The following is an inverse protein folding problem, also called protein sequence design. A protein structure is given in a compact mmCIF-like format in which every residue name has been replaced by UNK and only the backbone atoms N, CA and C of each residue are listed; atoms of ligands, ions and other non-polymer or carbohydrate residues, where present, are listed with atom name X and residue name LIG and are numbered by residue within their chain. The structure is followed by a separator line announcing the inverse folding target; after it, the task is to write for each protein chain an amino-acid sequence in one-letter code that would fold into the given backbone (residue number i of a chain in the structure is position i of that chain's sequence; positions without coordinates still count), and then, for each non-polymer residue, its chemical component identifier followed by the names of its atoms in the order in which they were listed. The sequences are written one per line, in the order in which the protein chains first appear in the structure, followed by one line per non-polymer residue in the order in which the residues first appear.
data_IF_507978772127
#
_entry.id   IF_507978772127
#
_cell.length_a   1.000
_cell.length_b   1.000
_cell.length_c   1.000
_cell.angle_alpha   90.00
_cell.angle_beta   90.00
_cell.angle_gamma   90.00
#
_symmetry.space_group_name_H-M   'P 1'
#
loop_
_entity.id
_entity.type
_entity.pdbx_description
1 polymer ?
#
# COMPACT_ATOMS: atom_id res chain seq x y z
N UNK A 1 -48.75 -29.99 58.76
CA UNK A 1 -48.05 -30.48 56.93
C UNK A 1 -47.09 -29.23 56.57
N UNK A 2 -46.13 -29.20 56.49
CA UNK A 2 -45.66 -28.38 56.15
C UNK A 2 -45.19 -28.51 54.65
N UNK A 3 -45.54 -27.57 53.76
CA UNK A 3 -44.66 -27.82 52.61
C UNK A 3 -43.53 -27.02 52.14
N UNK A 4 -42.64 -27.96 51.59
CA UNK A 4 -41.44 -27.51 51.23
C UNK A 4 -41.40 -27.28 50.10
N UNK A 5 -40.95 -25.79 49.50
CA UNK A 5 -40.68 -25.45 47.88
C UNK A 5 -39.34 -25.64 47.74
N UNK A 6 -38.98 -26.87 46.81
CA UNK A 6 -37.72 -26.70 46.38
C UNK A 6 -37.03 -26.04 45.51
N UNK A 7 -36.67 -24.69 45.36
CA UNK A 7 -35.96 -24.11 44.48
C UNK A 7 -34.98 -24.65 43.43
N UNK A 8 -35.00 -25.06 42.75
CA UNK A 8 -33.97 -25.42 41.67
C UNK A 8 -33.46 -23.65 40.57
N UNK A 9 -32.70 -23.42 41.32
CA UNK A 9 -32.13 -22.26 40.88
C UNK A 9 -30.65 -23.05 39.78
N UNK A 10 -31.58 -22.96 38.27
CA UNK A 10 -30.47 -23.73 37.36
C UNK A 10 -29.47 -22.22 36.95
N UNK A 11 -28.06 -22.45 37.50
CA UNK A 11 -27.27 -21.45 37.01
C UNK A 11 -26.61 -22.06 35.30
N UNK A 12 -26.98 -20.99 34.80
CA UNK A 12 -26.56 -21.37 33.58
C UNK A 12 -25.32 -20.86 33.15
N UNK A 13 -24.36 -21.60 33.65
CA UNK A 13 -22.51 -21.15 33.19
C UNK A 13 -22.29 -20.96 31.90
N UNK A 14 -22.66 -19.56 31.31
CA UNK A 14 -22.06 -19.00 30.30
C UNK A 14 -20.77 -19.33 29.91
N UNK A 15 -20.02 -21.01 29.45
CA UNK A 15 -18.49 -20.78 29.36
C UNK A 15 -18.65 -19.65 28.24
N UNK A 16 -17.52 -18.30 28.50
CA UNK A 16 -17.26 -17.59 26.70
C UNK A 16 -16.12 -18.32 26.59
N UNK A 17 -16.02 -19.34 25.83
CA UNK A 17 -15.17 -19.78 25.14
C UNK A 17 -14.62 -18.55 24.46
N UNK A 18 -13.31 -18.15 24.79
CA UNK A 18 -12.55 -16.87 24.41
C UNK A 18 -11.72 -17.92 23.52
N UNK A 19 -11.90 -18.19 22.43
CA UNK A 19 -11.30 -18.89 21.08
C UNK A 19 -10.46 -17.94 20.94
N UNK A 20 -8.97 -18.06 20.62
CA UNK A 20 -8.29 -17.65 20.47
C UNK A 20 -8.58 -17.65 18.81
N UNK A 21 -9.01 -16.83 17.78
CA UNK A 21 -8.86 -16.55 16.73
C UNK A 21 -7.55 -16.55 15.98
N UNK A 22 -7.58 -17.55 15.07
CA UNK A 22 -6.54 -18.23 14.16
C UNK A 22 -6.75 -17.33 13.27
N UNK A 23 -5.50 -16.56 12.29
CA UNK A 23 -5.38 -16.16 10.86
C UNK A 23 -5.78 -16.72 10.13
N UNK A 24 -6.14 -15.66 9.50
CA UNK A 24 -7.37 -16.51 8.08
C UNK A 24 -6.87 -16.16 7.17
N UNK A 25 -6.91 -16.93 5.73
CA UNK A 25 -5.97 -17.15 4.38
C UNK A 25 -7.66 -17.05 3.96
N UNK A 26 -7.34 -16.54 2.32
CA UNK A 26 -8.76 -16.65 1.53
C UNK A 26 -8.34 -16.47 0.34
N UNK A 27 -8.73 -17.75 -0.07
CA UNK A 27 -8.03 -17.53 -1.85
C UNK A 27 -9.19 -17.30 -2.74
N UNK A 28 -9.09 -16.57 -3.86
CA UNK A 28 -9.89 -16.64 -5.17
C UNK A 28 -9.77 -15.71 -5.70
N UNK A 29 -10.04 -15.99 -7.17
CA UNK A 29 -10.22 -15.46 -8.14
C UNK A 29 -11.52 -14.80 -8.09
N UNK A 30 -11.21 -13.81 -9.87
CA UNK A 30 -12.28 -12.84 -10.34
C UNK A 30 -12.57 -13.11 -12.07
N UNK A 31 -13.54 -12.82 -12.60
CA UNK A 31 -13.57 -12.18 -13.84
C UNK A 31 -12.30 -12.10 -14.73
N UNK A 32 -12.05 -11.52 -15.18
CA UNK A 32 -10.92 -11.50 -16.38
C UNK A 32 -11.46 -9.64 -17.02
N UNK A 33 -10.40 -8.47 -16.55
CA UNK A 33 -10.54 -7.68 -16.68
C UNK A 33 -10.48 -7.01 -18.55
N UNK A 34 -11.56 -7.38 -19.19
CA UNK A 34 -11.29 -7.65 -20.40
C UNK A 34 -10.83 -5.87 -21.38
N UNK A 35 -11.31 -4.90 -20.83
CA UNK A 35 -11.31 -3.75 -20.86
C UNK A 35 -9.61 -3.45 -21.13
N UNK A 36 -8.79 -3.69 -20.19
CA UNK A 36 -7.57 -3.76 -19.73
C UNK A 36 -6.65 -5.22 -20.00
N UNK A 37 -7.30 -5.70 -20.83
CA UNK A 37 -6.63 -7.44 -21.21
C UNK A 37 -6.08 -7.90 -20.13
N UNK A 38 -6.51 -7.88 -19.09
CA UNK A 38 -5.93 -8.78 -17.80
C UNK A 38 -6.73 -9.79 -18.33
N UNK A 39 -6.27 -10.88 -18.29
CA UNK A 39 -6.99 -12.43 -18.46
C UNK A 39 -6.92 -13.10 -17.04
N UNK A 40 -5.88 -13.10 -15.99
CA UNK A 40 -5.84 -13.88 -14.85
C UNK A 40 -6.19 -12.53 -13.64
N UNK A 41 -6.92 -12.84 -13.05
CA UNK A 41 -7.59 -11.67 -11.85
C UNK A 41 -7.72 -13.03 -10.49
N UNK A 42 -6.47 -12.72 -9.71
CA UNK A 42 -7.00 -13.47 -8.35
C UNK A 42 -5.94 -12.94 -6.96
N UNK A 43 -6.70 -13.52 -5.93
CA UNK A 43 -6.76 -12.57 -4.63
C UNK A 43 -6.09 -13.53 -3.93
N UNK A 44 -5.66 -13.12 -2.63
CA UNK A 44 -5.28 -13.74 -1.44
C UNK A 44 -5.24 -12.77 -0.39
N UNK A 45 -7.23 -12.91 0.43
CA UNK A 45 -6.70 -12.43 1.65
C UNK A 45 -6.70 -12.84 2.94
N UNK A 46 -5.56 -12.23 3.87
CA UNK A 46 -5.33 -12.38 4.66
C UNK A 46 -5.50 -11.68 5.97
N UNK A 47 -6.23 -11.94 7.45
CA UNK A 47 -6.92 -11.54 8.41
C UNK A 47 -5.95 -12.01 9.71
N UNK A 48 -5.44 -10.65 10.59
CA UNK A 48 -4.84 -11.25 11.63
C UNK A 48 -5.53 -11.95 12.53
N UNK A 49 -5.26 -12.32 13.32
CA UNK A 49 -5.86 -13.26 14.98
C UNK A 49 -6.10 -12.20 15.31
N UNK A 50 -7.64 -11.47 15.20
CA UNK A 50 -8.08 -10.51 16.41
C UNK A 50 -9.33 -10.15 16.56
N UNK A 51 -9.95 -10.20 17.55
CA UNK A 51 -11.34 -9.57 17.91
C UNK A 51 -11.62 -8.32 17.56
N UNK A 52 -10.54 -7.42 17.84
CA UNK A 52 -11.17 -5.90 17.35
C UNK A 52 -11.52 -5.95 15.60
N UNK A 53 -11.98 -4.71 16.10
CA UNK A 53 -12.25 -4.73 14.41
C UNK A 53 -10.98 -4.13 13.51
N UNK A 54 -10.81 -4.39 11.95
CA UNK A 54 -10.12 -3.80 11.21
C UNK A 54 -9.84 -2.59 11.01
N UNK A 55 -9.21 -1.60 10.99
CA UNK A 55 -8.58 -0.19 10.76
C UNK A 55 -8.86 -0.06 9.16
N UNK A 56 -8.61 -1.01 8.88
CA UNK A 56 -8.14 -0.98 6.68
C UNK A 56 -7.34 -2.58 6.41
N UNK A 57 -7.05 -1.90 4.73
CA UNK A 57 -6.59 -3.06 4.02
C UNK A 57 -5.26 -2.37 3.49
N UNK A 58 -4.20 -3.59 3.46
CA UNK A 58 -2.47 -3.59 3.17
C UNK A 58 -2.77 -4.25 1.83
N UNK A 59 -2.90 -3.46 0.53
CA UNK A 59 -2.61 -4.12 -0.76
C UNK A 59 -1.44 -3.95 -1.45
N UNK A 60 -1.32 -5.36 -1.65
CA UNK A 60 0.01 -6.02 -2.34
C UNK A 60 -0.36 -6.25 -3.64
N UNK A 61 0.88 -5.46 -4.73
CA UNK A 61 0.78 -5.80 -6.03
C UNK A 61 1.96 -5.87 -6.45
N UNK A 62 2.42 -7.32 -7.17
CA UNK A 62 3.93 -7.80 -7.85
C UNK A 62 4.24 -7.12 -9.18
N UNK A 63 5.14 -6.85 -9.62
CA UNK A 63 5.44 -7.02 -10.72
C UNK A 63 4.37 -7.35 -12.03
N UNK A 64 4.74 -6.96 -13.29
CA UNK A 64 4.71 -7.81 -13.88
C UNK A 64 4.47 -8.82 -14.61
N UNK A 65 3.78 -10.00 -14.81
CA UNK A 65 2.86 -10.96 -14.89
C UNK A 65 3.24 -11.83 -13.52
N UNK A 66 3.32 -11.22 -12.57
CA UNK A 66 3.62 -11.82 -10.88
C UNK A 66 2.34 -12.38 -10.24
N UNK A 67 2.38 -13.56 -9.76
CA UNK A 67 1.52 -13.85 -8.73
C UNK A 67 2.02 -13.69 -6.96
N UNK A 68 1.33 -12.22 -7.14
CA UNK A 68 1.33 -11.74 -5.67
C UNK A 68 1.12 -12.57 -4.35
N UNK A 69 0.15 -13.14 -4.95
CA UNK A 69 -1.08 -14.22 -3.32
C UNK A 69 -0.20 -14.25 -2.32
N UNK A 70 1.33 -15.07 -2.37
CA UNK A 70 2.15 -15.14 -1.35
C UNK A 70 2.77 -14.29 -0.92
N UNK A 71 2.68 -12.95 -1.12
CA UNK A 71 2.90 -11.71 -0.45
C UNK A 71 2.07 -11.91 1.23
N UNK A 72 1.01 -12.65 0.98
CA UNK A 72 -0.11 -12.23 2.45
C UNK A 72 0.40 -13.39 3.27
N UNK A 73 1.28 -14.01 2.78
CA UNK A 73 2.03 -15.06 4.07
C UNK A 73 3.45 -14.99 4.19
N UNK A 74 3.95 -13.85 3.91
CA UNK A 74 5.68 -13.39 4.09
C UNK A 74 4.85 -12.29 5.59
N UNK A 75 6.16 -13.13 6.60
CA UNK A 75 5.74 -12.43 7.94
C UNK A 75 6.22 -10.94 8.15
N UNK A 76 6.78 -10.12 7.07
CA UNK A 76 7.21 -8.96 7.39
C UNK A 76 5.90 -7.97 6.89
N UNK A 77 5.25 -8.43 6.24
CA UNK A 77 3.69 -7.78 5.71
C UNK A 77 2.92 -8.47 6.56
N UNK A 78 2.87 -9.41 7.50
CA UNK A 78 1.68 -9.95 8.07
C UNK A 78 1.79 -9.01 9.27
N UNK A 79 3.49 -8.83 10.05
CA UNK A 79 3.68 -7.93 11.39
C UNK A 79 3.06 -6.42 11.00
N UNK A 80 3.15 -5.76 9.61
CA UNK A 80 3.23 -4.51 9.15
C UNK A 80 1.67 -4.48 9.03
N UNK A 81 0.57 -5.31 8.85
CA UNK A 81 -0.92 -5.55 8.67
C UNK A 81 -0.92 -5.90 10.39
N UNK A 82 -0.82 -6.32 11.45
CA UNK A 82 -0.96 -7.08 12.86
C UNK A 82 -0.66 -5.63 13.38
N UNK A 83 0.29 -4.96 13.06
CA UNK A 83 0.67 -3.42 13.99
C UNK A 83 -0.09 -2.06 13.55
N UNK A 84 -0.66 -2.82 12.44
CA UNK A 84 -1.80 -1.35 12.07
C UNK A 84 -3.42 -1.77 12.16
N UNK A 85 -3.66 -2.94 12.62
CA UNK A 85 -4.57 -3.85 13.03
C UNK A 85 -5.42 -3.76 11.74
N UNK A 86 -4.89 -3.92 10.76
CA UNK A 86 -5.05 -4.39 8.71
C UNK A 86 -5.53 -5.44 8.53
N UNK A 87 -6.20 -5.70 7.46
CA UNK A 87 -6.15 -7.00 6.83
C UNK A 87 -4.93 -7.61 6.02
N UNK A 88 -5.02 -8.17 5.16
CA UNK A 88 -4.00 -8.43 3.64
C UNK A 88 -4.74 -8.63 2.19
N UNK A 89 -4.28 -7.65 1.45
CA UNK A 89 -5.21 -8.07 0.09
C UNK A 89 -3.96 -8.33 -0.96
N UNK A 90 -3.97 -9.64 -1.14
CA UNK A 90 -2.69 -9.85 -2.34
C UNK A 90 -2.85 -9.92 -3.42
N UNK A 91 -2.60 -9.22 -4.22
CA UNK A 91 -3.36 -9.42 -5.73
C UNK A 91 -2.14 -10.67 -6.88
N UNK A 92 -2.72 -10.91 -7.61
CA UNK A 92 -2.46 -11.56 -9.17
C UNK A 92 -3.17 -10.17 -10.64
N UNK A 93 -2.45 -10.26 -11.49
CA UNK A 93 -3.00 -9.19 -12.22
C UNK A 93 -2.12 -10.01 -13.79
N UNK A 94 -2.43 -10.64 -14.36
CA UNK A 94 -1.78 -11.07 -15.14
C UNK A 94 -2.27 -11.61 -16.66
N UNK A 95 -1.75 -10.64 -17.74
CA UNK A 95 -2.19 -10.34 -18.88
C UNK A 95 -1.24 -10.99 -20.45
N UNK A 96 -1.52 -11.32 -21.38
CA UNK A 96 -0.61 -11.11 -22.76
C UNK A 96 0.10 -10.35 -23.01
N UNK A 97 1.15 -10.45 -24.29
CA UNK A 97 1.63 -8.65 -24.30
C UNK A 97 0.78 -8.44 -25.04
N UNK A 98 1.04 -6.59 -25.63
CA UNK A 98 1.34 -5.86 -24.78
C UNK A 98 0.82 -5.42 -23.10
N UNK A 99 1.85 -5.14 -22.19
CA UNK A 99 0.86 -4.44 -20.94
C UNK A 99 0.21 -3.36 -21.05
N UNK A 100 -1.01 -3.60 -20.63
CA UNK A 100 -1.87 -2.38 -20.84
C UNK A 100 -2.02 -2.04 -19.32
N UNK A 101 -1.35 -2.02 -18.63
CA UNK A 101 -1.89 -1.17 -16.89
C UNK A 101 -1.87 0.36 -17.30
N UNK A 102 -0.76 0.85 -18.10
CA UNK A 102 -0.91 2.26 -18.72
C UNK A 102 -2.15 2.38 -19.06
N UNK A 103 -2.40 1.49 -19.54
CA UNK A 103 -4.04 2.95 -20.63
C UNK A 103 -5.33 2.18 -19.80
N UNK A 104 -4.99 1.99 -18.59
CA UNK A 104 -6.49 1.81 -17.83
C UNK A 104 -7.12 3.38 -17.81
N UNK A 105 -7.52 3.80 -18.60
CA UNK A 105 -7.93 5.58 -18.54
C UNK A 105 -9.46 5.22 -17.71
N UNK A 106 -10.23 4.16 -17.13
CA UNK A 106 -11.33 4.29 -16.83
C UNK A 106 -11.34 3.49 -15.16
N UNK A 107 -10.31 3.01 -14.99
CA UNK A 107 -9.45 2.65 -14.24
C UNK A 107 -10.08 1.30 -13.57
N UNK A 108 -10.14 0.34 -14.17
CA UNK A 108 -11.47 -0.99 -14.53
C UNK A 108 -10.19 -1.67 -13.27
N UNK A 109 -8.78 -1.90 -13.41
CA UNK A 109 -7.93 -2.21 -11.84
C UNK A 109 -8.57 -1.97 -10.83
N UNK A 110 -8.72 -0.52 -10.78
CA UNK A 110 -8.72 0.15 -9.46
C UNK A 110 -10.18 -0.20 -8.77
N UNK A 111 -11.21 -0.52 -9.55
CA UNK A 111 -12.80 -0.83 -9.26
C UNK A 111 -12.65 -2.80 -9.01
N UNK A 112 -11.76 -3.18 -9.67
CA UNK A 112 -11.57 -4.58 -9.49
C UNK A 112 -11.11 -4.79 -8.02
N UNK A 113 -9.90 -3.58 -7.18
CA UNK A 113 -9.77 -3.92 -6.18
C UNK A 113 -10.51 -3.95 -5.29
N UNK A 114 -11.44 -2.43 -5.30
CA UNK A 114 -11.88 -2.62 -4.18
C UNK A 114 -13.41 -3.60 -4.12
N UNK A 115 -14.15 -4.32 -5.29
CA UNK A 115 -14.44 -5.03 -5.39
C UNK A 115 -14.05 -6.41 -4.96
N UNK A 116 -12.68 -6.82 -4.92
CA UNK A 116 -11.78 -7.64 -3.82
C UNK A 116 -12.12 -7.66 -2.63
N UNK A 117 -12.38 -5.82 -2.06
CA UNK A 117 -12.36 -5.69 -0.59
C UNK A 117 -13.45 -5.91 0.00
N UNK A 118 -14.28 -5.89 -0.63
CA UNK A 118 -15.66 -5.80 -0.54
C UNK A 118 -15.93 -7.77 -0.42
N UNK A 119 -15.70 -8.01 -1.28
CA UNK A 119 -15.05 -9.73 -1.08
C UNK A 119 -14.71 -10.23 -0.38
N UNK A 120 -13.40 -9.73 0.15
CA UNK A 120 -12.62 -10.18 1.64
C UNK A 120 -13.62 -9.84 2.79
N UNK A 121 -14.87 -8.70 3.01
CA UNK A 121 -15.34 -8.45 3.75
C UNK A 121 -16.44 -9.45 4.21
N UNK A 122 -16.68 -9.93 2.98
CA UNK A 122 -17.86 -10.97 2.77
C UNK A 122 -17.33 -11.97 3.89
N UNK A 123 -16.38 -12.88 2.81
CA UNK A 123 -15.57 -13.94 3.12
C UNK A 123 -15.17 -13.96 4.45
N UNK A 124 -14.78 -12.65 5.38
CA UNK A 124 -13.95 -12.85 6.41
C UNK A 124 -14.94 -11.94 7.91
N UNK A 125 -16.46 -11.91 7.39
CA UNK A 125 -17.58 -11.46 8.18
C UNK A 125 -17.09 -9.97 8.86
N UNK A 126 -15.86 -9.35 8.27
CA UNK A 126 -15.81 -8.35 8.90
C UNK A 126 -16.36 -7.18 8.06
N UNK A 127 -17.49 -6.98 8.15
CA UNK A 127 -18.23 -6.12 7.58
C UNK A 127 -17.29 -4.45 7.34
N UNK A 128 -16.77 -4.10 8.46
CA UNK A 128 -16.35 -2.61 8.44
C UNK A 128 -14.98 -2.46 7.20
N UNK A 129 -14.52 -4.05 6.60
CA UNK A 129 -13.40 -3.22 5.36
C UNK A 129 -14.01 -2.92 4.14
N UNK A 130 -15.39 -2.85 4.14
CA UNK A 130 -16.04 -2.51 2.63
C UNK A 130 -15.55 -0.92 2.92
N UNK A 131 -15.96 -0.33 3.70
CA UNK A 131 -15.44 1.21 3.55
C UNK A 131 -13.84 1.38 4.08
N UNK A 132 -13.05 0.74 4.56
CA UNK A 132 -12.24 0.71 5.11
C UNK A 132 -10.75 1.74 4.30
N UNK A 133 -9.94 2.04 4.73
CA UNK A 133 -9.09 2.97 4.40
C UNK A 133 -7.78 2.02 3.82
N UNK A 134 -7.59 2.42 2.80
CA UNK A 134 -6.38 1.22 1.85
C UNK A 134 -4.96 1.39 2.13
N UNK A 135 -3.88 0.77 2.66
CA UNK A 135 -2.86 1.40 2.11
C UNK A 135 -1.71 0.39 0.84
N UNK A 136 -1.25 1.06 0.29
CA UNK A 136 -0.80 0.42 -0.61
C UNK A 136 0.59 0.38 -0.77
N UNK A 137 1.17 -0.94 -1.59
CA UNK A 137 2.38 -1.49 -1.32
C UNK A 137 2.91 -1.90 -2.98
N UNK A 138 3.74 -1.24 -4.26
CA UNK A 138 3.21 -2.07 -5.63
C UNK A 138 5.03 -2.05 -6.49
N UNK A 139 5.48 -3.28 -6.62
CA UNK A 139 6.50 -3.01 -7.34
C UNK A 139 6.61 -3.37 -8.85
N UNK A 140 7.44 -2.44 -9.74
CA UNK A 140 7.23 -2.24 -11.02
C UNK A 140 6.14 -2.08 -11.59
N UNK A 141 5.38 -3.07 -12.42
CA UNK A 141 3.90 -2.69 -12.79
C UNK A 141 2.76 -2.62 -11.85
N UNK A 142 3.43 -3.21 -10.77
CA UNK A 142 2.08 -3.34 -9.17
C UNK A 142 2.20 -1.63 -8.77
N UNK A 143 3.41 -1.16 -9.22
CA UNK A 143 3.53 0.37 -8.79
C UNK A 143 2.76 1.50 -9.09
N UNK A 144 2.15 1.10 -10.73
CA UNK A 144 1.58 2.03 -11.54
C UNK A 144 0.20 1.61 -11.27
N UNK A 145 -0.32 0.50 -11.01
CA UNK A 145 -1.52 -0.43 -10.60
C UNK A 145 -2.04 0.89 -9.13
N UNK A 146 -1.32 0.44 -8.39
CA UNK A 146 -1.13 1.39 -6.97
C UNK A 146 -1.66 2.67 -7.20
N UNK A 147 -0.75 3.37 -7.84
CA UNK A 147 -0.59 4.55 -8.63
C UNK A 147 -1.67 5.25 -8.80
N UNK A 148 -2.46 4.51 -9.96
CA UNK A 148 -3.75 4.63 -10.52
C UNK A 148 -4.53 4.63 -9.57
N UNK A 149 -4.80 3.30 -8.57
CA UNK A 149 -5.93 3.79 -7.72
C UNK A 149 -6.01 4.91 -7.09
N UNK A 150 -4.56 5.80 -6.37
CA UNK A 150 -4.41 7.07 -5.55
C UNK A 150 -4.96 8.09 -6.55
N UNK A 151 -5.11 7.64 -7.98
CA UNK A 151 -5.88 8.88 -9.02
C UNK A 151 -7.58 8.72 -9.01
N UNK A 152 -7.92 7.61 -9.09
CA UNK A 152 -8.91 7.08 -8.96
C UNK A 152 -9.95 7.37 -7.70
N UNK A 153 -9.69 6.45 -6.67
CA UNK A 153 -9.72 6.68 -5.79
C UNK A 153 -9.00 7.29 -4.40
N UNK A 154 -8.87 8.47 -4.77
CA UNK A 154 -7.59 9.57 -3.51
C UNK A 154 -8.58 9.46 -1.98
N UNK A 155 -9.63 9.27 -1.97
CA UNK A 155 -10.10 9.13 -0.92
C UNK A 155 -10.22 8.25 0.12
N UNK A 156 -9.94 6.85 -0.18
CA UNK A 156 -9.84 5.53 0.00
C UNK A 156 -8.11 5.23 0.65
N UNK A 157 -7.57 6.26 0.44
CA UNK A 157 -6.18 5.77 0.45
C UNK A 157 -5.27 6.47 1.79
N UNK A 158 -5.06 5.54 2.25
CA UNK A 158 -4.35 5.98 4.05
C UNK A 158 -2.76 6.45 3.62
N UNK A 159 -1.60 5.56 2.71
CA UNK A 159 -0.57 5.77 2.61
C UNK A 159 0.05 5.05 0.83
N UNK A 160 0.65 5.54 0.14
CA UNK A 160 1.53 4.81 -1.30
C UNK A 160 2.68 4.52 -0.61
N UNK A 161 3.24 3.18 -1.64
CA UNK A 161 4.46 2.79 -1.26
C UNK A 161 5.26 2.07 -2.75
N UNK A 162 6.00 2.65 -3.35
CA UNK A 162 6.62 1.85 -4.73
C UNK A 162 7.87 1.25 -4.47
N UNK A 163 7.98 0.25 -5.06
CA UNK A 163 9.57 -0.18 -5.13
C UNK A 163 10.03 -0.21 -7.06
N UNK A 164 10.63 0.76 -7.51
CA UNK A 164 11.30 0.09 -9.03
C UNK A 164 10.47 0.41 -9.89
N UNK A 165 11.05 0.77 -11.24
CA UNK A 165 10.17 0.94 -12.52
C UNK A 165 9.88 2.37 -12.17
N UNK A 166 8.72 2.92 -13.47
CA UNK A 166 8.45 3.99 -13.41
C UNK A 166 7.23 4.26 -12.55
N UNK A 167 7.67 4.74 -10.97
CA UNK A 167 6.37 4.82 -9.81
C UNK A 167 5.78 6.12 -10.09
N UNK A 168 5.08 6.14 -9.34
CA UNK A 168 4.02 7.10 -8.94
C UNK A 168 2.68 7.76 -10.30
N UNK A 169 1.81 8.69 -10.17
CA UNK A 169 0.66 8.70 -10.20
C UNK A 169 0.51 9.32 -11.84
N UNK A 170 0.25 8.44 -12.93
CA UNK A 170 0.70 9.32 -14.23
C UNK A 170 -0.96 10.27 -14.35
N UNK A 171 -0.40 10.80 -15.45
CA UNK A 171 -1.66 11.52 -15.69
C UNK A 171 -1.81 13.17 -14.78
N UNK A 172 -3.16 13.43 -15.30
CA UNK A 172 -3.84 14.44 -14.08
C UNK A 172 -3.43 14.00 -12.30
N UNK A 173 -3.17 14.68 -11.51
CA UNK A 173 -3.55 14.89 -9.78
C UNK A 173 -4.49 15.63 -9.26
N UNK A 174 -5.27 15.11 -9.12
CA UNK A 174 -5.97 15.53 -7.97
C UNK A 174 -5.56 16.49 -6.54
N UNK A 175 -6.40 17.11 -6.09
CA UNK A 175 -5.73 17.74 -4.95
C UNK A 175 -5.83 16.45 -3.84
N UNK A 176 -6.61 16.04 -3.52
CA UNK A 176 -7.01 14.77 -2.83
C UNK A 176 -5.79 13.65 -2.70
N UNK A 177 -5.40 13.84 -4.28
CA UNK A 177 -4.00 12.63 -4.38
C UNK A 177 -2.89 13.68 -3.70
N UNK A 178 -2.73 14.96 -3.84
CA UNK A 178 -1.46 15.36 -3.45
C UNK A 178 -1.55 15.09 -1.65
N UNK A 179 -2.67 15.20 -0.47
CA UNK A 179 -2.62 14.75 -0.07
C UNK A 179 -2.40 13.29 0.57
N UNK A 180 -2.50 12.28 -0.36
CA UNK A 180 -1.97 10.72 0.33
C UNK A 180 -0.34 10.93 0.55
N UNK A 181 0.25 10.33 1.63
CA UNK A 181 1.63 10.70 1.80
C UNK A 181 1.79 9.27 0.99
N UNK A 182 3.15 9.30 0.32
CA UNK A 182 3.83 8.86 -0.72
C UNK A 182 5.14 8.52 -0.74
N UNK A 183 6.13 7.34 -0.94
CA UNK A 183 7.32 6.85 -0.92
C UNK A 183 7.44 6.26 -2.15
N UNK A 184 8.52 7.14 -2.83
CA UNK A 184 8.99 6.13 -4.55
C UNK A 184 10.48 5.69 -4.35
N UNK A 185 10.48 4.19 -3.65
CA UNK A 185 11.65 3.38 -3.77
C UNK A 185 12.57 2.84 -5.30
N UNK A 186 13.39 4.07 -5.88
CA UNK A 186 13.52 3.75 -6.95
C UNK A 186 15.32 3.42 -6.80
N UNK A 187 15.41 1.99 -7.77
CA UNK A 187 17.17 1.37 -8.18
C UNK A 187 17.32 2.83 -9.23
N UNK A 188 18.77 3.32 -8.65
CA UNK A 188 19.91 3.85 -9.15
C UNK A 188 19.96 3.67 -10.62
N UNK A 189 20.55 2.44 -10.51
CA UNK A 189 20.79 1.50 -11.50
C UNK A 189 19.97 0.64 -12.93
N UNK A 190 18.67 1.13 -12.27
CA UNK A 190 17.41 0.24 -13.39
C UNK A 190 17.22 1.05 -14.47
N UNK A 191 16.98 1.02 -15.72
CA UNK A 191 16.45 1.58 -16.93
C UNK A 191 16.36 3.20 -16.92
N UNK A 192 16.64 4.10 -17.23
CA UNK A 192 16.80 5.27 -17.17
C UNK A 192 15.94 6.19 -17.61
N UNK A 193 15.06 5.91 -18.47
CA UNK A 193 13.83 6.32 -18.34
C UNK A 193 12.78 5.83 -17.08
N UNK A 194 12.78 4.96 -16.52
CA UNK A 194 12.15 5.20 -15.50
C UNK A 194 12.44 5.47 -14.10
N UNK A 195 13.99 5.58 -14.49
CA UNK A 195 14.46 6.16 -13.09
C UNK A 195 14.01 7.69 -13.37
N UNK A 196 14.32 8.48 -14.07
CA UNK A 196 14.02 9.65 -15.02
C UNK A 196 11.99 9.60 -14.63
N UNK A 197 11.30 9.38 -15.12
CA UNK A 197 9.78 8.91 -14.72
C UNK A 197 9.77 9.12 -13.41
N UNK A 198 9.91 8.23 -12.71
CA UNK A 198 10.05 7.88 -11.25
C UNK A 198 10.55 9.65 -10.49
N UNK A 199 11.24 10.03 -10.62
CA UNK A 199 12.15 11.75 -10.14
C UNK A 199 10.86 12.11 -10.76
N UNK A 200 10.71 12.89 -12.18
CA UNK A 200 9.33 13.09 -12.29
C UNK A 200 8.44 13.24 -11.41
N UNK A 201 7.61 12.03 -11.37
CA UNK A 201 6.39 12.10 -11.00
C UNK A 201 6.69 12.23 -9.33
N UNK A 202 7.64 12.48 -8.54
CA UNK A 202 8.14 12.52 -7.56
C UNK A 202 8.26 14.39 -7.25
N UNK A 203 8.53 14.96 -8.33
CA UNK A 203 8.87 16.31 -8.17
C UNK A 203 7.65 16.69 -8.49
N UNK A 204 6.44 16.41 -9.24
CA UNK A 204 5.22 16.71 -9.21
C UNK A 204 4.12 16.92 -7.67
N UNK A 205 4.86 16.34 -6.71
CA UNK A 205 4.23 16.33 -5.09
C UNK A 205 5.63 17.54 -4.42
N UNK A 206 6.50 17.74 -4.95
CA UNK A 206 7.52 18.55 -4.26
C UNK A 206 6.59 19.65 -3.98
N UNK A 207 6.79 20.31 -2.99
CA UNK A 207 6.35 21.32 -1.77
C UNK A 207 5.33 21.54 -1.58
N UNK A 208 3.89 20.46 -1.78
CA UNK A 208 2.81 20.42 -1.98
C UNK A 208 2.47 19.09 -1.49
N UNK A 209 3.07 17.97 -1.90
CA UNK A 209 2.44 16.95 -1.24
C UNK A 209 3.16 16.13 -0.03
N UNK A 210 3.23 15.12 0.75
CA UNK A 210 4.00 14.36 1.89
C UNK A 210 4.52 13.48 1.03
N UNK A 211 5.20 13.64 0.19
CA UNK A 211 5.91 12.91 -1.05
C UNK A 211 7.10 12.90 -1.05
N UNK A 212 7.87 11.75 -1.04
CA UNK A 212 9.56 10.98 -0.64
C UNK A 212 9.48 10.09 -1.59
N UNK A 213 11.52 10.65 -1.88
CA UNK A 213 11.99 9.80 -2.57
C UNK A 213 13.21 9.18 -2.08
N UNK A 214 13.18 7.34 -1.97
CA UNK A 214 14.15 6.50 -1.49
C UNK A 214 15.31 6.27 -2.55
N UNK A 215 15.96 7.02 -2.82
CA UNK A 215 17.39 6.44 -4.03
C UNK A 215 18.22 5.07 -3.01
N UNK A 216 18.03 4.09 -3.79
CA UNK A 216 18.69 3.08 -4.04
C UNK A 216 20.29 3.37 -4.64
N UNK A 217 21.20 3.81 -4.38
CA UNK A 217 22.09 4.41 -5.73
C UNK A 217 22.40 2.80 -6.87
N UNK A 218 22.78 1.99 -5.89
CA UNK A 218 23.50 0.00 -6.89
C UNK A 218 22.66 -0.35 -6.69
N UNK A 219 21.04 -0.22 -6.75
CA UNK A 219 19.85 -0.85 -6.93
C UNK A 219 19.80 -1.16 -8.27
N UNK A 220 19.35 -2.26 -9.12
CA UNK A 220 18.60 -2.21 -10.21
C UNK A 220 17.02 -2.61 -10.00
N UNK A 221 16.43 -3.29 -11.03
CA UNK A 221 15.06 -3.85 -11.19
C UNK A 221 14.75 -4.54 -10.56
N UNK A 222 14.13 -4.21 -9.00
CA UNK A 222 13.96 -5.04 -8.09
C UNK A 222 13.66 -3.84 -6.67
N UNK A 223 13.12 -5.50 -5.91
CA UNK A 223 13.20 -4.72 -4.63
C UNK A 223 14.12 -4.11 -3.69
N UNK A 224 15.02 -5.08 -3.58
CA UNK A 224 16.38 -4.55 -3.26
C UNK A 224 16.17 -4.47 -1.41
N UNK A 225 16.81 -3.05 -0.89
CA UNK A 225 16.49 -2.89 0.39
C UNK A 225 15.51 -2.03 0.64
N UNK A 226 14.92 -1.58 -0.37
CA UNK A 226 13.51 -0.62 -0.57
C UNK A 226 12.70 -1.12 0.68
N UNK A 227 12.64 -2.45 1.25
CA UNK A 227 11.41 -2.49 2.20
C UNK A 227 12.43 -2.08 4.09
N UNK A 228 13.34 -1.72 3.96
CA UNK A 228 13.93 -0.81 5.06
C UNK A 228 13.51 0.43 5.26
N UNK A 229 12.82 1.00 4.45
CA UNK A 229 12.34 2.05 4.33
C UNK A 229 10.83 2.36 4.09
N UNK A 230 10.30 1.31 3.46
CA UNK A 230 8.72 1.28 2.71
C UNK A 230 8.32 0.71 4.16
N UNK A 231 8.32 -0.32 5.11
CA UNK A 231 7.90 -0.51 6.49
C UNK A 231 7.81 0.22 7.20
N UNK A 232 8.78 1.29 8.27
CA UNK A 232 8.62 2.02 8.67
C UNK A 232 7.55 3.61 7.98
N UNK A 233 8.07 3.89 6.60
CA UNK A 233 7.26 4.70 5.98
C UNK A 233 5.60 4.26 6.15
N UNK A 234 5.10 3.07 5.68
CA UNK A 234 3.71 2.64 6.24
C UNK A 234 3.51 2.75 7.03
N UNK A 235 3.61 2.33 8.35
CA UNK A 235 3.75 1.92 9.59
C UNK A 235 3.37 3.48 10.22
N UNK A 236 4.13 4.07 9.85
CA UNK A 236 4.41 5.61 10.92
C UNK A 236 3.15 6.66 10.08
N UNK A 237 3.29 6.77 8.81
CA UNK A 237 1.72 7.09 8.01
C UNK A 237 0.79 7.33 8.12
N UNK A 238 0.56 5.65 8.11
CA UNK A 238 -0.55 4.79 8.46
C UNK A 238 -1.35 5.74 9.65
N UNK A 239 -0.44 5.11 10.75
CA UNK A 239 -0.67 5.40 12.25
C UNK A 239 -1.08 7.21 12.49
N UNK A 240 -0.35 7.67 11.75
CA UNK A 240 -0.24 8.88 11.94
C UNK A 240 -2.14 9.28 11.18
N UNK A 241 -2.46 9.10 10.07
CA UNK A 241 -3.14 9.44 9.52
C UNK A 241 -4.41 9.10 10.15
N UNK A 242 -4.65 7.54 10.58
CA UNK A 242 -5.63 7.16 11.15
C UNK A 242 -6.19 7.91 12.57
N UNK A 243 -5.02 8.38 12.84
CA UNK A 243 -5.01 8.90 14.22
C UNK A 243 -5.09 8.04 15.53
N UNK A 244 -4.11 7.00 15.09
CA UNK A 244 -3.73 5.90 16.06
C UNK A 244 -2.31 6.48 16.97
N UNK A 245 -2.32 6.82 17.85
CA UNK A 245 -1.04 6.93 18.75
C UNK A 245 -0.11 6.31 18.29
N UNK A 246 1.21 7.40 17.73
CA UNK A 246 2.29 6.59 16.87
C UNK A 246 2.76 6.72 18.13
N UNK A 247 4.38 5.33 18.54
CA UNK A 247 4.77 6.08 19.48
C UNK A 247 6.03 6.43 18.81
N UNK A 248 6.08 7.22 20.13
CA UNK A 248 6.91 8.51 19.75
C UNK A 248 9.03 8.23 19.37
N UNK A 249 8.52 7.87 18.24
CA UNK A 249 10.42 7.62 17.96
C UNK A 249 9.80 7.83 16.42
N UNK A 250 10.21 9.07 15.71
CA UNK A 250 10.38 9.17 14.22
C UNK A 250 11.91 8.60 13.95
N UNK A 251 11.49 7.44 13.07
CA UNK A 251 13.40 6.89 12.88
C UNK A 251 13.91 8.11 12.68
N UNK A 252 15.27 7.81 13.18
CA UNK A 252 16.31 8.83 12.98
C UNK A 252 16.89 8.31 11.10
N UNK A 253 16.67 7.40 11.01
CA UNK A 253 16.87 6.70 9.72
C UNK A 253 16.71 8.04 8.41
N UNK A 254 15.76 9.12 8.49
CA UNK A 254 15.48 10.17 7.58
C UNK A 254 16.48 11.09 7.27
N UNK A 255 17.41 11.28 8.85
CA UNK A 255 18.25 12.29 8.21
C UNK A 255 19.62 12.50 7.52
N UNK A 256 20.22 11.04 7.18
CA UNK A 256 21.43 10.79 6.98
C UNK A 256 22.07 11.00 5.43
N UNK A 257 20.89 10.75 4.58
CA UNK A 257 21.48 10.01 3.45
C UNK A 257 20.39 10.59 2.29
N UNK A 258 19.21 11.23 2.32
CA UNK A 258 18.31 12.27 1.40
C UNK A 258 18.98 13.45 1.21
N UNK A 259 19.79 13.92 -0.03
CA UNK A 259 19.74 15.66 0.17
C UNK A 259 18.52 16.02 0.66
N UNK A 260 18.67 16.87 1.71
CA UNK A 260 17.71 17.69 2.28
C UNK A 260 17.15 18.43 0.82
N UNK A 261 15.78 17.88 0.43
CA UNK A 261 14.75 18.29 -0.50
C UNK A 261 13.84 19.51 0.68
N UNK A 262 14.78 20.13 1.55
CA UNK A 262 14.21 20.88 2.97
C UNK A 262 13.43 21.62 2.35
N UNK A 263 11.62 22.09 3.27
CA UNK A 263 11.02 23.50 3.37
C UNK A 263 12.15 24.36 3.59
N UNK A 264 12.72 25.05 2.81
CA UNK A 264 12.88 26.45 2.47
C UNK A 264 11.88 27.00 1.56
N UNK A 265 10.88 27.49 2.08
CA UNK A 265 10.62 29.10 1.43
C UNK A 265 11.58 29.67 0.39
N UNK A 266 11.69 30.07 -0.81
CA UNK A 266 12.32 30.90 -1.47
C UNK A 266 13.55 30.15 -2.08
N UNK A 267 13.33 28.70 -3.41
CA UNK A 267 14.23 28.79 -4.21
C UNK A 267 13.77 29.45 -5.62
N UNK A 268 14.72 30.24 -5.70
CA UNK A 268 14.77 30.94 -7.15
C UNK A 268 14.86 29.79 -8.38
N UNK A 269 13.96 29.86 -9.54
CA UNK A 269 14.11 28.41 -10.46
C UNK A 269 15.88 28.63 -11.10
N UNK A 270 16.52 29.23 -10.64
CA UNK A 270 17.99 29.02 -11.05
C UNK A 270 18.75 28.07 -10.16
N UNK A 271 18.18 28.23 -8.65
CA UNK A 271 18.15 27.16 -7.69
C UNK A 271 18.35 25.10 -7.62
N UNK A 272 16.96 25.28 -8.70
CA UNK A 272 16.02 24.32 -9.05
C UNK A 272 16.54 23.84 -10.10
N UNK A 273 17.12 24.37 -11.57
CA UNK A 273 17.88 23.81 -12.34
C UNK A 273 19.38 23.41 -11.85
N UNK A 274 20.01 24.27 -10.97
CA UNK A 274 21.36 23.07 -10.47
C UNK A 274 20.71 21.88 -9.62
N UNK A 275 19.93 22.25 -8.85
CA UNK A 275 19.52 20.82 -8.03
C UNK A 275 19.52 19.89 -9.03
N UNK A 276 18.34 19.83 -10.09
CA UNK A 276 18.08 18.94 -11.26
C UNK A 276 19.05 18.29 -11.77
N UNK A 277 20.61 19.35 -12.07
CA UNK A 277 21.71 19.40 -12.68
C UNK A 277 22.28 18.01 -11.63
N UNK A 278 22.65 18.63 -10.82
CA UNK A 278 23.12 18.05 -9.22
C UNK A 278 22.47 16.37 -9.56
N UNK A 279 21.09 16.04 -9.03
CA UNK A 279 20.89 15.02 -8.81
C UNK A 279 20.86 14.18 -10.16
N UNK A 280 20.72 14.65 -11.70
CA UNK A 280 20.89 14.06 -12.37
C UNK A 280 22.23 13.47 -12.87
N UNK A 281 23.56 14.37 -12.87
CA UNK A 281 24.87 14.15 -12.66
C UNK A 281 25.16 13.25 -11.37
N UNK A 282 24.92 12.72 -10.26
CA UNK A 282 25.24 11.69 -9.57
C UNK A 282 24.21 10.54 -9.33
N UNK A 283 23.40 10.67 -10.38
CA UNK A 283 22.09 9.32 -10.89
C UNK A 283 22.93 8.69 -11.73
N UNK A 284 23.30 9.79 -13.25
CA UNK A 284 23.28 8.93 -14.10
C UNK A 284 24.82 9.64 -15.04
N UNK A 285 26.20 10.26 -14.33
CA UNK A 285 27.08 10.38 -14.54
C UNK A 285 28.15 9.63 -14.10
#
# INVERSE_FOLDING_TARGET
MKNICLSFCVAILAMIFCGKADAVTHDWAADPLKEVQINTVAFRGWIPDTTKPLSGVLVLIPGRHGDGRGMADAPQWQKLATDLDFAILACQFSNGEPFPYQNDAHGEVAKCINTAVEHLSELSGKAELKKAPLAFWGVSAGSNVSARYCVFFPERVAAFASSTGTCGPGGEISVKTLDIPMVFAIGGTDKPDWVKGSIANAERGQGKAPWTVALQKTQGHGVGKSMDVIVPFLLATVKQRLGVASPTQTPSIFKSELPNIGSSSHSTASTQKSLKKRLFKEICG
#
